data_IF_168070715157
#
_entry.id   IF_168070715157
#
_cell.length_a   1.000
_cell.length_b   1.000
_cell.length_c   1.000
_cell.angle_alpha   90.00
_cell.angle_beta   90.00
_cell.angle_gamma   90.00
#
_symmetry.space_group_name_H-M   'P 1'
#
loop_
_entity.id
_entity.type
_entity.pdbx_description
1 polymer ?
#
# COMPACT_ATOMS: atom_id res chain seq x y z
N UNK A 1 13.39 -8.75 -21.04
CA UNK A 1 13.45 -7.32 -20.79
C UNK A 1 15.01 -6.54 -21.18
N UNK A 2 14.26 -5.23 -21.15
CA UNK A 2 15.27 -4.37 -21.79
C UNK A 2 16.07 -3.66 -20.60
N UNK A 3 17.82 -3.43 -20.38
CA UNK A 3 18.31 -3.15 -19.83
C UNK A 3 17.80 -1.53 -19.07
N UNK A 4 17.97 -1.03 -19.95
CA UNK A 4 17.30 0.44 -19.64
C UNK A 4 15.94 0.09 -18.47
N UNK A 5 14.63 -0.19 -18.63
CA UNK A 5 14.05 -0.59 -17.97
C UNK A 5 14.09 -1.49 -16.62
N UNK A 6 15.08 -2.06 -16.11
CA UNK A 6 15.68 -2.66 -15.47
C UNK A 6 15.95 -1.65 -14.62
N UNK A 7 16.91 -0.64 -14.82
CA UNK A 7 17.23 0.47 -14.36
C UNK A 7 16.48 1.49 -14.12
N UNK A 8 15.45 1.72 -14.50
CA UNK A 8 14.32 2.70 -14.71
C UNK A 8 13.66 2.06 -13.16
N UNK A 9 13.23 0.64 -13.24
CA UNK A 9 12.11 0.63 -12.68
C UNK A 9 12.71 0.33 -10.53
N UNK A 10 14.03 0.01 -11.14
CA UNK A 10 15.39 -0.14 -9.65
C UNK A 10 15.34 1.12 -9.60
N UNK A 11 15.68 2.28 -10.00
CA UNK A 11 16.04 3.53 -9.52
C UNK A 11 14.39 4.08 -9.20
N UNK A 12 13.53 4.23 -9.53
CA UNK A 12 12.02 3.89 -9.00
C UNK A 12 11.73 3.66 -7.72
N UNK A 13 11.47 2.08 -7.66
CA UNK A 13 11.85 1.26 -6.35
C UNK A 13 12.35 1.41 -5.45
N UNK A 14 13.50 1.97 -5.28
CA UNK A 14 14.68 2.44 -4.08
C UNK A 14 14.19 3.96 -3.80
N UNK A 15 13.96 4.54 -4.94
CA UNK A 15 13.96 6.20 -4.24
C UNK A 15 12.25 6.43 -3.50
N UNK A 16 11.54 5.59 -3.83
CA UNK A 16 10.15 5.62 -3.07
C UNK A 16 10.65 4.51 -1.85
N UNK A 17 11.27 4.02 -1.89
CA UNK A 17 11.33 3.14 -0.82
C UNK A 17 11.75 3.99 0.73
N UNK A 18 13.03 4.86 0.17
CA UNK A 18 13.62 5.79 1.27
C UNK A 18 12.59 7.18 0.71
N UNK A 19 12.04 7.85 0.61
CA UNK A 19 11.16 8.80 0.00
C UNK A 19 10.02 8.21 1.41
N UNK A 20 8.87 7.52 1.43
CA UNK A 20 8.10 6.66 2.02
C UNK A 20 8.61 6.52 3.45
N UNK A 21 9.53 5.92 3.56
CA UNK A 21 9.97 5.07 5.10
C UNK A 21 10.78 6.88 6.16
N UNK A 22 11.69 7.93 5.04
CA UNK A 22 12.21 9.16 5.89
C UNK A 22 10.63 9.72 5.72
N UNK A 23 10.11 9.98 4.99
CA UNK A 23 8.92 10.79 5.89
C UNK A 23 8.21 10.09 7.09
N UNK A 24 7.77 8.58 6.96
CA UNK A 24 7.53 8.86 8.31
C UNK A 24 8.25 8.36 9.60
N UNK A 25 9.31 8.40 9.23
CA UNK A 25 10.17 8.69 10.43
C UNK A 25 10.31 9.80 10.98
N UNK A 26 10.24 10.71 9.99
CA UNK A 26 10.30 12.26 10.65
C UNK A 26 8.71 12.56 11.12
N UNK A 27 7.79 12.07 10.80
CA UNK A 27 6.80 12.08 11.34
C UNK A 27 7.10 11.96 12.78
N UNK A 28 6.88 10.43 13.32
CA UNK A 28 6.86 9.80 14.20
C UNK A 28 8.12 10.37 15.17
N UNK A 29 9.30 11.26 14.68
CA UNK A 29 10.00 11.60 15.67
C UNK A 29 9.46 13.60 15.52
N UNK A 30 9.10 14.06 14.93
CA UNK A 30 8.57 15.64 15.39
C UNK A 30 7.57 15.69 15.81
N UNK A 31 6.45 14.84 15.39
CA UNK A 31 5.19 14.69 15.86
C UNK A 31 4.63 14.20 17.13
N UNK A 32 3.35 14.36 18.08
CA UNK A 32 3.19 14.18 19.13
C UNK A 32 1.92 13.78 18.95
N UNK A 33 1.18 14.05 19.01
CA UNK A 33 -0.46 13.66 18.37
C UNK A 33 -0.60 12.64 18.00
N UNK A 34 -1.80 11.34 18.47
CA UNK A 34 -1.90 9.89 18.32
C UNK A 34 -2.34 10.01 16.83
N UNK A 35 -2.62 10.69 16.45
CA UNK A 35 -3.21 10.87 14.68
C UNK A 35 -1.86 10.69 14.23
N UNK A 36 -0.91 11.61 14.16
CA UNK A 36 0.05 12.05 13.63
C UNK A 36 1.54 10.70 13.92
N UNK A 37 1.28 10.43 14.63
CA UNK A 37 2.18 9.47 15.33
C UNK A 37 1.49 7.79 14.51
N UNK A 38 0.21 7.54 14.52
CA UNK A 38 -0.56 6.29 13.83
C UNK A 38 -0.18 6.75 12.30
N UNK A 39 -0.89 8.10 11.42
CA UNK A 39 -0.17 8.77 10.03
C UNK A 39 1.54 7.90 9.41
N UNK A 40 2.69 8.70 10.98
CA UNK A 40 3.87 8.34 10.79
C UNK A 40 4.01 6.91 10.78
N UNK A 41 3.56 5.98 11.07
CA UNK A 41 3.62 4.33 11.61
C UNK A 41 2.99 4.19 10.41
N UNK A 42 1.69 4.67 9.79
CA UNK A 42 1.27 4.10 8.09
C UNK A 42 2.34 3.77 7.29
N UNK A 43 2.90 5.23 7.51
CA UNK A 43 4.12 5.05 6.04
C UNK A 43 5.10 4.12 6.50
N UNK A 44 5.39 4.48 7.13
CA UNK A 44 6.34 3.15 8.07
C UNK A 44 6.36 1.82 7.66
N UNK A 45 5.11 1.69 8.04
CA UNK A 45 4.41 -0.31 7.46
C UNK A 45 4.27 -0.10 6.07
N UNK A 46 4.07 1.01 5.40
CA UNK A 46 3.66 0.98 3.75
C UNK A 46 5.36 0.49 3.66
N UNK A 47 6.19 1.19 3.50
CA UNK A 47 7.52 1.41 2.92
C UNK A 47 8.68 0.24 3.53
N UNK A 48 8.48 -0.10 5.24
CA UNK A 48 8.68 -1.43 4.92
C UNK A 48 8.18 -2.63 4.76
N UNK A 49 6.99 -2.48 4.76
CA UNK A 49 6.16 -4.14 4.02
C UNK A 49 6.80 -4.02 2.16
N UNK A 50 6.69 -2.83 1.71
CA UNK A 50 6.61 -3.18 0.21
C UNK A 50 8.53 -3.35 -0.17
N UNK A 51 9.14 -3.30 0.64
CA UNK A 51 10.80 -3.83 0.41
C UNK A 51 11.16 -5.18 0.48
N UNK A 52 10.46 -5.97 1.16
CA UNK A 52 10.28 -7.21 1.59
C UNK A 52 9.76 -7.93 -0.14
N UNK A 53 9.54 -7.18 -0.87
CA UNK A 53 8.40 -7.31 -1.89
C UNK A 53 9.69 -6.56 -3.33
N UNK A 54 10.23 -5.50 -3.08
CA UNK A 54 10.86 -4.59 -4.00
C UNK A 54 12.27 -4.90 -3.93
N UNK A 55 12.95 -5.26 -3.03
CA UNK A 55 14.53 -5.83 -2.96
C UNK A 55 14.53 -6.92 -3.99
N UNK A 56 13.62 -7.68 -3.39
CA UNK A 56 13.67 -9.42 -4.18
C UNK A 56 14.02 -8.58 -5.52
N UNK A 57 12.89 -8.16 -6.01
CA UNK A 57 12.43 -7.65 -7.43
C UNK A 57 13.87 -6.80 -8.07
N UNK A 58 14.38 -5.88 -7.58
CA UNK A 58 15.06 -4.85 -8.10
C UNK A 58 16.14 -5.98 -8.17
N UNK A 59 17.07 -6.95 -7.08
CA UNK A 59 17.85 -7.93 -7.47
C UNK A 59 17.93 -8.70 -8.61
N UNK A 60 16.29 -9.37 -8.50
CA UNK A 60 16.24 -10.20 -10.12
C UNK A 60 16.20 -9.33 -11.37
N UNK A 61 15.83 -8.01 -11.38
CA UNK A 61 15.91 -7.42 -12.02
C UNK A 61 17.35 -7.08 -13.05
N UNK A 62 17.92 -6.87 -11.64
CA UNK A 62 19.07 -6.47 -12.43
C UNK A 62 20.48 -7.51 -12.39
N UNK A 63 20.07 -8.95 -12.44
CA UNK A 63 21.06 -9.95 -11.88
C UNK A 63 20.64 -10.94 -13.53
N UNK A 64 20.01 -12.23 -12.77
CA UNK A 64 19.61 -13.30 -13.08
C UNK A 64 18.23 -13.56 -13.52
N UNK A 65 17.42 -12.71 -12.94
CA UNK A 65 15.78 -12.84 -13.82
C UNK A 65 14.98 -12.86 -12.16
N UNK A 66 13.97 -12.60 -12.58
CA UNK A 66 12.91 -12.63 -11.53
C UNK A 66 12.35 -14.32 -11.28
N UNK A 67 12.91 -14.79 -12.25
CA UNK A 67 12.17 -16.21 -12.35
C UNK A 67 13.39 -17.45 -11.65
N UNK A 68 14.50 -16.69 -11.05
CA UNK A 68 14.95 -17.10 -10.47
C UNK A 68 15.24 -17.19 -8.50
N UNK A 69 14.47 -16.16 -8.69
CA UNK A 69 13.83 -15.74 -7.05
C UNK A 69 12.42 -15.87 -6.95
N UNK A 70 11.39 -16.96 -6.92
CA UNK A 70 10.29 -17.37 -7.02
C UNK A 70 10.08 -17.69 -5.34
N UNK A 71 10.64 -17.71 -4.34
CA UNK A 71 10.16 -17.74 -3.20
C UNK A 71 10.34 -16.43 -2.15
N UNK A 72 11.61 -15.83 -3.05
CA UNK A 72 11.59 -14.55 -1.89
C UNK A 72 10.58 -13.45 -2.62
N UNK A 73 10.36 -13.25 -3.45
CA UNK A 73 9.35 -12.28 -4.60
C UNK A 73 7.74 -12.81 -3.68
N UNK A 74 7.82 -14.47 -3.71
CA UNK A 74 6.44 -14.88 -3.21
C UNK A 74 6.18 -14.64 -1.93
N UNK A 75 7.17 -14.54 -0.99
CA UNK A 75 7.48 -13.99 0.48
C UNK A 75 6.88 -12.66 0.52
N UNK A 76 7.61 -12.22 -0.08
CA UNK A 76 7.66 -10.65 -0.78
C UNK A 76 6.10 -10.20 -0.74
N UNK A 77 4.94 -10.59 -1.65
CA UNK A 77 4.17 -10.76 -2.04
C UNK A 77 3.20 -10.80 -0.49
N UNK A 78 3.37 -11.91 0.22
CA UNK A 78 2.51 -12.25 1.73
C UNK A 78 2.79 -11.02 2.35
N UNK A 79 4.02 -10.94 2.38
CA UNK A 79 4.27 -9.65 3.65
C UNK A 79 3.57 -8.41 3.31
N UNK A 80 3.92 -7.93 2.10
CA UNK A 80 3.46 -6.75 1.24
C UNK A 80 1.71 -7.27 1.22
N UNK A 81 0.95 -8.08 0.84
CA UNK A 81 -0.36 -8.08 1.09
C UNK A 81 -0.91 -8.02 2.89
N UNK A 82 -0.32 -8.74 3.48
CA UNK A 82 -0.83 -8.27 4.93
C UNK A 82 -0.52 -6.60 5.48
N UNK A 83 0.81 -5.93 5.35
CA UNK A 83 1.26 -4.78 5.62
C UNK A 83 0.57 -3.82 4.82
N UNK A 84 0.23 -3.82 3.51
CA UNK A 84 -1.11 -3.55 2.98
C UNK A 84 -2.30 -3.65 3.46
N UNK A 85 -2.61 -4.35 4.30
CA UNK A 85 -3.98 -4.58 4.98
C UNK A 85 -4.23 -3.72 6.26
N UNK A 86 -2.96 -3.93 6.87
CA UNK A 86 -2.91 -3.36 8.58
C UNK A 86 -2.70 -1.77 7.70
N UNK A 87 -1.58 -1.20 6.77
CA UNK A 87 -1.85 0.20 6.41
C UNK A 87 -3.19 1.02 6.04
N UNK A 88 -4.08 0.23 5.50
CA UNK A 88 -5.57 1.13 5.49
C UNK A 88 -6.24 0.66 6.72
N UNK A 89 -6.17 -0.01 7.25
CA UNK A 89 -6.74 -0.30 8.72
C UNK A 89 -6.28 0.51 10.12
N UNK A 90 -4.72 1.12 9.51
CA UNK A 90 -4.11 2.12 10.68
C UNK A 90 -4.86 3.34 9.74
N UNK A 91 -5.34 3.63 8.42
CA UNK A 91 -5.27 4.71 7.58
C UNK A 91 -7.04 4.96 8.15
N UNK A 92 -7.57 4.11 8.37
CA UNK A 92 -8.92 4.61 8.90
C UNK A 92 -9.28 5.12 9.88
N UNK A 93 -8.31 4.32 11.37
CA UNK A 93 -7.70 4.82 12.48
C UNK A 93 -7.39 6.83 12.24
N UNK A 94 -6.42 6.89 11.23
CA UNK A 94 -6.46 8.38 11.12
C UNK A 94 -7.72 9.45 11.30
N UNK A 95 -8.08 8.85 10.04
CA UNK A 95 -9.89 9.46 9.36
C UNK A 95 -10.34 9.88 10.67
N UNK A 96 -10.25 8.60 11.55
CA UNK A 96 -11.58 8.71 12.66
C UNK A 96 -10.89 9.49 13.97
N UNK A 97 -9.21 9.38 13.86
CA UNK A 97 -8.77 11.12 14.79
C UNK A 97 -9.54 11.92 14.18
N UNK A 98 -8.54 12.44 13.12
CA UNK A 98 -8.47 13.54 12.32
C UNK A 98 -9.67 14.22 12.42
N UNK A 99 -10.87 13.75 12.25
CA UNK A 99 -12.32 14.09 11.72
C UNK A 99 -13.23 14.09 12.89
N UNK A 100 -12.71 13.53 14.20
CA UNK A 100 -13.67 13.29 15.08
C UNK A 100 -14.56 11.89 14.25
N UNK A 101 -14.52 11.19 13.84
CA UNK A 101 -15.35 10.47 13.01
C UNK A 101 -15.52 9.04 14.01
N UNK A 102 -16.45 8.99 14.81
CA UNK A 102 -16.79 7.67 15.25
C UNK A 102 -17.80 7.47 14.62
N UNK A 103 -17.78 5.96 14.22
CA UNK A 103 -18.76 4.83 13.58
C UNK A 103 -18.13 3.39 14.62
N UNK A 104 -18.79 3.15 15.18
CA UNK A 104 -18.48 1.92 15.55
C UNK A 104 -18.99 0.50 14.69
N UNK A 105 -20.02 0.34 14.11
CA UNK A 105 -20.65 -0.33 12.70
C UNK A 105 -19.40 -0.22 11.68
N UNK A 106 -18.85 1.08 11.46
CA UNK A 106 -17.79 0.75 9.94
C UNK A 106 -16.14 0.41 11.09
N UNK A 107 -16.11 0.73 12.22
CA UNK A 107 -14.55 0.27 12.95
C UNK A 107 -14.70 -1.18 12.79
N UNK A 108 -16.01 -2.00 12.96
CA UNK A 108 -15.45 -3.14 13.33
C UNK A 108 -15.96 -4.11 12.24
N UNK A 109 -16.48 -3.34 11.13
CA UNK A 109 -16.61 -3.54 9.86
C UNK A 109 -15.10 -3.73 8.95
N UNK A 110 -14.33 -2.51 9.16
CA UNK A 110 -12.60 -2.56 8.88
C UNK A 110 -12.06 -3.66 9.64
N UNK A 111 -12.25 -3.46 10.88
CA UNK A 111 -11.44 -4.28 11.83
C UNK A 111 -11.70 -6.03 11.05
N UNK A 112 -13.03 -6.73 10.97
CA UNK A 112 -13.53 -7.59 10.30
C UNK A 112 -13.13 -7.85 9.12
N UNK A 113 -12.99 -7.16 8.21
CA UNK A 113 -12.55 -7.15 6.83
C UNK A 113 -10.83 -7.84 6.60
N UNK A 114 -10.11 -7.11 7.39
CA UNK A 114 -8.82 -7.06 7.85
C UNK A 114 -8.29 -8.29 8.29
N UNK A 115 -8.96 -8.84 9.43
CA UNK A 115 -8.64 -9.63 9.78
C UNK A 115 -8.71 -11.11 8.76
N UNK A 116 -10.07 -11.05 8.33
CA UNK A 116 -10.74 -11.78 7.04
C UNK A 116 -9.46 -12.19 5.91
N UNK A 117 -9.35 -10.71 5.67
CA UNK A 117 -8.15 -10.69 4.97
C UNK A 117 -6.12 -11.13 4.89
N UNK A 118 -6.54 -11.23 6.13
CA UNK A 118 -5.09 -11.73 6.62
C UNK A 118 -5.16 -13.34 6.44
N UNK A 119 -6.26 -13.59 7.71
CA UNK A 119 -6.50 -14.96 7.22
C UNK A 119 -6.67 -15.63 6.30
N UNK A 120 -7.19 -15.20 5.05
CA UNK A 120 -6.84 -15.61 3.59
C UNK A 120 -5.69 -15.42 3.39
N UNK A 121 -4.76 -14.54 3.36
CA UNK A 121 -3.34 -14.57 2.90
C UNK A 121 -2.37 -15.79 3.61
N UNK A 122 -2.98 -16.11 4.96
CA UNK A 122 -1.83 -17.44 5.66
C UNK A 122 -2.72 -18.91 4.89
N UNK A 123 -3.45 -18.86 4.39
CA UNK A 123 -4.25 -20.08 3.93
C UNK A 123 -3.02 -20.63 2.98
N UNK A 124 -2.31 -21.69 3.27
CA UNK A 124 -1.66 -22.24 2.38
C UNK A 124 -2.01 -22.63 0.75
N UNK A 125 -3.18 -22.92 0.61
CA UNK A 125 -3.55 -22.59 -0.72
C UNK A 125 -3.46 -21.24 -1.93
N UNK A 126 -2.96 -20.29 -1.34
CA UNK A 126 -2.45 -19.24 -2.02
C UNK A 126 -1.13 -19.98 -2.62
N UNK A 127 -0.50 -20.43 -2.14
CA UNK A 127 0.80 -21.00 -3.02
C UNK A 127 1.84 -20.29 -3.03
N UNK A 128 2.25 -19.06 -1.76
CA UNK A 128 3.28 -17.69 -2.01
C UNK A 128 4.61 -18.36 -2.97
N UNK A 129 4.88 -19.45 -2.25
CA UNK A 129 6.25 -19.68 -2.84
C UNK A 129 6.46 -20.81 -4.41
N UNK A 130 5.05 -20.93 -4.83
CA UNK A 130 5.45 -21.62 -6.25
C UNK A 130 4.98 -20.71 -7.47
N UNK A 131 5.76 -20.63 -8.48
CA UNK A 131 5.59 -19.87 -9.23
C UNK A 131 4.75 -18.70 -8.75
N UNK A 132 3.89 -17.90 -9.60
CA UNK A 132 2.94 -17.41 -9.59
C UNK A 132 2.17 -17.35 -8.38
N UNK A 133 1.84 -18.25 -7.60
CA UNK A 133 0.77 -18.82 -6.67
C UNK A 133 -0.08 -18.79 -7.20
N UNK A 134 -1.26 -19.12 -6.25
CA UNK A 134 -2.86 -19.85 -7.21
C UNK A 134 -3.69 -18.16 -7.67
N UNK A 135 -4.26 -17.88 -8.43
CA UNK A 135 -4.75 -17.13 -9.26
C UNK A 135 -6.03 -17.02 -8.27
N UNK A 136 -6.98 -17.91 -8.27
CA UNK A 136 -8.11 -18.04 -7.56
C UNK A 136 -7.62 -17.50 -6.10
N UNK A 137 -7.17 -17.96 -5.42
CA UNK A 137 -6.83 -17.74 -4.00
C UNK A 137 -6.56 -15.89 -4.22
N UNK A 138 -5.54 -15.37 -4.91
CA UNK A 138 -5.47 -14.15 -5.37
C UNK A 138 -6.74 -13.60 -5.51
N UNK A 139 -7.54 -13.96 -6.24
CA UNK A 139 -9.14 -12.83 -6.24
C UNK A 139 -9.63 -13.01 -4.66
N UNK A 140 -9.88 -13.80 -4.31
CA UNK A 140 -10.02 -14.43 -3.06
C UNK A 140 -10.03 -13.59 -2.00
N UNK A 141 -8.33 -13.34 -1.52
CA UNK A 141 -7.76 -12.53 -0.74
C UNK A 141 -7.57 -11.08 -0.92
N UNK A 142 -8.02 -10.73 -2.43
CA UNK A 142 -8.28 -9.31 -2.67
C UNK A 142 -10.09 -8.80 -2.95
N UNK A 143 -11.04 -9.45 -2.31
CA UNK A 143 -12.19 -9.17 -2.52
C UNK A 143 -12.37 -8.24 -1.16
N UNK A 144 -11.75 -8.44 -0.02
CA UNK A 144 -11.99 -7.98 1.58
C UNK A 144 -11.16 -6.86 1.13
N UNK A 145 -10.42 -6.80 0.38
CA UNK A 145 -9.33 -5.39 0.49
C UNK A 145 -9.91 -4.44 -0.31
N UNK A 146 -10.80 -4.73 -1.08
CA UNK A 146 -11.59 -4.05 -2.26
C UNK A 146 -12.15 -3.50 -1.77
N UNK A 147 -13.15 -4.44 -0.75
CA UNK A 147 -14.25 -3.56 0.36
C UNK A 147 -13.53 -2.89 0.99
N UNK A 148 -12.29 -2.75 1.88
CA UNK A 148 -11.19 -1.95 2.41
C UNK A 148 -11.16 -0.51 1.71
N UNK A 149 -10.83 -0.87 0.73
CA UNK A 149 -10.65 0.15 -0.55
C UNK A 149 -11.45 1.68 -0.26
N UNK A 150 -13.28 1.10 -1.03
CA UNK A 150 -13.98 1.26 -1.47
C UNK A 150 -14.45 1.97 0.32
N UNK A 151 -14.69 1.61 1.28
CA UNK A 151 -15.17 2.22 2.43
C UNK A 151 -14.00 3.49 2.70
N UNK A 152 -12.93 3.35 2.47
CA UNK A 152 -11.61 4.16 3.06
C UNK A 152 -11.83 5.57 1.87
N UNK A 153 -12.31 5.33 0.47
CA UNK A 153 -12.34 6.16 -0.47
C UNK A 153 -13.40 7.06 0.06
N UNK A 154 -14.77 6.55 -0.21
CA UNK A 154 -16.16 7.09 0.45
C UNK A 154 -15.69 7.76 1.63
N UNK A 155 -15.17 7.67 2.99
CA UNK A 155 -14.77 8.51 3.92
C UNK A 155 -13.44 9.37 3.55
N UNK A 156 -12.71 9.25 2.79
CA UNK A 156 -12.03 10.54 2.81
C UNK A 156 -12.96 11.58 1.66
N UNK A 157 -14.22 10.90 0.69
CA UNK A 157 -14.76 11.65 -0.39
C UNK A 157 -15.75 12.74 0.86
N UNK A 158 -16.15 12.07 1.79
CA UNK A 158 -17.06 12.73 2.73
C UNK A 158 -16.20 13.42 3.54
N UNK A 159 -15.42 13.20 4.42
CA UNK A 159 -14.72 13.53 5.47
C UNK A 159 -13.62 14.74 5.30
N UNK A 160 -12.72 14.46 3.97
CA UNK A 160 -11.53 15.59 3.59
C UNK A 160 -12.00 16.51 2.58
N UNK A 161 -12.82 16.85 2.32
CA UNK A 161 -13.22 17.58 1.52
C UNK A 161 -12.97 18.84 1.97
N UNK A 162 -13.40 18.92 2.84
CA UNK A 162 -12.81 21.05 3.15
C UNK A 162 -11.66 21.41 4.17
N UNK A 163 -10.98 19.79 3.82
CA UNK A 163 -9.26 19.38 4.31
C UNK A 163 -8.30 19.85 3.50
N UNK A 164 -8.03 20.98 3.88
CA UNK A 164 -7.22 21.88 2.30
C UNK A 164 -6.01 21.04 2.21
N UNK A 165 -5.43 19.94 3.11
CA UNK A 165 -3.93 18.96 3.02
C UNK A 165 -4.30 17.91 2.15
N UNK A 166 -5.95 17.57 2.89
CA UNK A 166 -5.98 16.06 2.76
C UNK A 166 -7.05 15.75 1.58
N UNK A 167 -8.06 16.80 0.99
CA UNK A 167 -9.05 16.76 0.09
C UNK A 167 -8.90 16.22 -1.21
N UNK A 168 -7.38 15.78 -1.68
CA UNK A 168 -7.53 14.57 -2.59
C UNK A 168 -7.30 13.09 -1.93
N UNK A 169 -7.10 12.81 -1.25
CA UNK A 169 -6.82 11.70 -0.15
C UNK A 169 -8.07 10.54 -1.07
N UNK A 170 -8.86 10.85 -0.97
CA UNK A 170 -9.82 9.92 -1.94
C UNK A 170 -9.64 9.70 -3.70
N UNK A 171 -8.94 10.80 -3.93
CA UNK A 171 -8.29 10.93 -5.52
C UNK A 171 -7.14 9.50 -5.59
N UNK A 172 -6.25 9.66 -4.39
CA UNK A 172 -5.59 8.83 -4.40
C UNK A 172 -5.49 7.29 -4.03
N UNK A 173 -6.58 7.05 -3.48
CA UNK A 173 -7.17 6.13 -2.98
C UNK A 173 -7.77 5.52 -4.11
N UNK A 174 -8.73 6.14 -4.77
CA UNK A 174 -9.48 5.69 -6.10
C UNK A 174 -8.20 5.10 -6.93
N UNK A 175 -7.67 5.92 -7.65
CA UNK A 175 -6.13 5.68 -8.65
C UNK A 175 -5.98 4.62 -8.19
N UNK A 176 -5.24 4.70 -6.75
CA UNK A 176 -4.42 2.98 -6.40
C UNK A 176 -5.27 1.87 -6.42
N UNK A 177 -6.59 2.25 -6.72
CA UNK A 177 -7.56 0.80 -6.46
C UNK A 177 -7.92 0.38 -8.54
N UNK A 178 -7.90 1.97 -8.63
CA UNK A 178 -8.04 1.75 -9.96
C UNK A 178 -6.97 0.87 -11.02
N UNK A 179 -5.69 1.28 -10.97
CA UNK A 179 -4.51 0.61 -11.10
C UNK A 179 -3.92 -0.58 -10.53
N UNK A 180 -4.53 -1.09 -9.53
CA UNK A 180 -4.89 -2.51 -8.95
C UNK A 180 -5.71 -3.44 -9.33
N UNK A 181 -6.81 -2.92 -9.62
CA UNK A 181 -7.67 -3.73 -10.12
C UNK A 181 -7.55 -5.09 -11.37
N UNK A 182 -7.05 -4.27 -12.06
CA UNK A 182 -6.52 -5.25 -13.65
C UNK A 182 -4.94 -5.37 -13.36
N UNK A 183 -4.18 -5.08 -12.75
CA UNK A 183 -2.88 -5.85 -12.21
C UNK A 183 -3.48 -7.73 -11.31
N UNK A 184 -4.52 -7.69 -10.77
CA UNK A 184 -4.86 -8.68 -9.84
C UNK A 184 -5.68 -9.68 -10.85
N UNK A 185 -6.44 -9.20 -11.55
CA UNK A 185 -7.60 -9.72 -12.67
C UNK A 185 -6.34 -10.74 -14.03
N UNK A 186 -5.62 -9.74 -14.15
CA UNK A 186 -5.28 -10.05 -15.87
C UNK A 186 -3.90 -10.19 -15.84
N UNK A 187 -2.40 -9.94 -14.54
CA UNK A 187 -1.22 -10.02 -14.98
C UNK A 187 -0.93 -11.51 -15.46
N UNK A 188 -1.66 -12.73 -14.78
CA UNK A 188 -1.37 -13.85 -15.11
C UNK A 188 -1.75 -14.27 -16.96
N UNK A 189 -2.59 -13.32 -17.38
CA UNK A 189 -2.84 -13.37 -19.09
C UNK A 189 -1.46 -12.42 -19.56
N UNK A 190 -1.40 -11.30 -19.09
CA UNK A 190 -0.88 -10.07 -20.00
C UNK A 190 0.54 -9.64 -19.05
N UNK A 191 1.24 -9.93 -18.72
CA UNK A 191 2.58 -9.52 -17.77
C UNK A 191 2.86 -8.19 -17.55
N UNK A 192 2.77 -7.15 -19.45
CA UNK A 192 2.51 -6.27 -19.37
C UNK A 192 1.87 -5.02 -17.94
N UNK A 193 0.43 -5.90 -18.23
CA UNK A 193 -0.23 -4.83 -16.75
C UNK A 193 -0.01 -5.01 -15.59
N UNK A 194 1.03 -5.78 -15.30
CA UNK A 194 2.23 -5.37 -13.86
C UNK A 194 2.76 -4.09 -14.18
N UNK A 195 3.12 -3.07 -15.30
CA UNK A 195 3.72 -1.99 -15.16
C UNK A 195 2.46 -0.69 -14.38
N UNK A 196 1.61 -1.47 -14.07
CA UNK A 196 0.45 -0.09 -13.66
C UNK A 196 0.89 -0.53 -11.92
N UNK A 197 2.04 -1.11 -11.50
CA UNK A 197 2.16 -1.21 -10.24
C UNK A 197 2.57 -0.06 -9.84
N UNK A 198 3.96 0.37 -10.72
CA UNK A 198 4.33 2.42 -11.01
C UNK A 198 3.45 3.54 -10.76
N UNK A 199 2.39 3.74 -11.60
CA UNK A 199 1.47 4.52 -11.29
C UNK A 199 0.85 4.42 -10.02
N UNK A 200 0.25 3.40 -9.64
CA UNK A 200 -0.10 2.50 -8.04
C UNK A 200 0.74 3.11 -7.16
N UNK A 201 1.63 3.03 -6.55
CA UNK A 201 2.90 3.39 -6.07
C UNK A 201 3.22 4.99 -5.99
N UNK A 202 3.02 5.27 -7.49
CA UNK A 202 2.98 7.03 -6.95
C UNK A 202 2.56 7.43 -6.17
N UNK A 203 0.84 6.54 -6.56
CA UNK A 203 -0.29 7.73 -5.76
C UNK A 203 -0.36 7.65 -3.94
N UNK A 204 0.70 6.55 -3.82
CA UNK A 204 0.47 6.19 -2.44
C UNK A 204 1.75 7.13 -1.63
N UNK A 205 2.66 7.36 -2.52
CA UNK A 205 3.35 8.31 -2.58
C UNK A 205 3.29 9.18 -2.12
N UNK A 206 2.13 9.63 -3.01
CA UNK A 206 1.41 11.21 -3.00
C UNK A 206 0.44 11.16 -1.75
N UNK A 207 -0.33 10.70 -1.43
CA UNK A 207 -0.96 10.19 0.01
C UNK A 207 0.27 10.11 1.11
N UNK A 208 1.50 9.99 1.22
CA UNK A 208 2.33 10.23 2.38
C UNK A 208 2.40 11.53 2.19
N UNK A 209 2.95 12.09 0.92
CA UNK A 209 3.14 13.49 1.04
C UNK A 209 2.32 14.34 1.40
N UNK A 210 1.14 13.95 1.07
CA UNK A 210 0.04 15.15 1.86
C UNK A 210 0.09 15.29 3.11
N UNK A 211 0.16 13.75 3.91
CA UNK A 211 0.57 13.67 5.49
C UNK A 211 1.44 14.51 6.26
N UNK A 212 2.94 14.01 5.27
CA UNK A 212 3.79 15.32 5.60
C UNK A 212 3.95 16.25 5.56
N UNK A 213 2.56 16.83 4.68
CA UNK A 213 2.77 18.28 4.43
C UNK A 213 2.23 19.01 5.51
N UNK A 214 0.63 18.36 5.82
CA UNK A 214 -0.22 18.61 6.89
C UNK A 214 0.13 18.29 8.09
N UNK A 215 1.38 17.85 8.86
CA UNK A 215 1.97 17.68 10.10
C UNK A 215 3.39 18.08 10.34
N UNK A 216 4.18 18.34 9.18
CA UNK A 216 5.88 18.70 9.77
C UNK A 216 5.58 19.60 8.42
N UNK A 217 5.27 20.10 7.33
CA UNK A 217 5.28 20.89 6.45
C UNK A 217 4.32 22.15 7.33
N UNK A 218 3.87 22.47 8.02
CA UNK A 218 3.16 23.51 8.19
C UNK A 218 4.29 24.34 9.53
N UNK A 219 4.99 23.54 10.26
CA UNK A 219 5.54 23.69 11.51
C UNK A 219 7.01 24.35 10.86
N UNK A 220 7.62 24.73 9.75
CA UNK A 220 8.53 25.58 9.24
C UNK A 220 8.50 27.11 8.71
N UNK A 221 6.88 27.05 8.63
CA UNK A 221 6.63 28.51 7.94
C UNK A 221 5.97 29.48 9.64
#
# INVERSE_FOLDING_TARGET
MGKGQAIGEGLFDITYLISVITMGIIILCTCHTLESQLFGAMAVILGCGDAFHLIPRVWGLTHEGLDHYPRALGIGKLVTSITMTVFYLVFYFVLELRYDYVNDAMRYSMIALSILRIGLCLLPQNQWTKGEGNYTMGIVRNIPFFAIGIIIMVLCFKLARSDPFMKLSWLAVFLSFLFYAPVVLLVHKFKFVGMLMIPKTIVYLWLVIMGYQTYVGIRLN
#
